data_IF_612476233806
#
_entry.id   IF_612476233806
#
_cell.length_a   1.000
_cell.length_b   1.000
_cell.length_c   1.000
_cell.angle_alpha   90.00
_cell.angle_beta   90.00
_cell.angle_gamma   90.00
#
_symmetry.space_group_name_H-M   'P 1'
#
loop_
_entity.id
_entity.type
_entity.pdbx_description
1 polymer ?
#
# COMPACT_ATOMS: atom_id res chain seq x y z
N UNK A 1 39.33 -62.60 -35.07
CA UNK A 1 40.94 -62.86 -34.19
C UNK A 1 41.67 -62.01 -34.39
N UNK A 2 41.60 -61.07 -33.15
CA UNK A 2 43.03 -62.09 -32.02
C UNK A 2 44.35 -61.89 -32.46
N UNK A 3 45.36 -60.66 -32.30
CA UNK A 3 45.87 -61.10 -31.34
C UNK A 3 46.70 -59.75 -31.08
N UNK A 4 46.61 -59.09 -30.05
CA UNK A 4 47.73 -58.73 -29.09
C UNK A 4 49.28 -58.47 -28.91
N UNK A 5 49.12 -57.39 -28.85
CA UNK A 5 50.14 -56.46 -28.04
C UNK A 5 51.23 -56.73 -27.73
N UNK A 6 52.46 -55.92 -26.97
CA UNK A 6 53.58 -55.65 -26.65
C UNK A 6 54.43 -54.42 -27.29
N UNK A 7 55.12 -53.68 -26.23
CA UNK A 7 55.45 -53.56 -24.79
C UNK A 7 56.83 -52.91 -25.05
N UNK A 8 57.46 -51.97 -24.16
CA UNK A 8 58.79 -51.32 -23.57
C UNK A 8 59.07 -50.32 -24.64
N UNK A 9 59.94 -49.59 -23.89
CA UNK A 9 60.73 -48.88 -23.01
C UNK A 9 62.10 -48.00 -23.41
N UNK A 10 62.32 -47.10 -22.46
CA UNK A 10 63.73 -46.89 -22.52
C UNK A 10 64.03 -45.35 -23.43
N UNK A 11 64.58 -44.22 -23.19
CA UNK A 11 66.08 -44.04 -23.14
C UNK A 11 65.54 -42.40 -23.45
N UNK A 12 65.73 -41.36 -22.45
CA UNK A 12 66.22 -40.32 -22.58
C UNK A 12 67.93 -40.44 -22.54
N UNK A 13 68.57 -39.66 -23.18
CA UNK A 13 69.11 -38.43 -23.03
C UNK A 13 69.19 -37.23 -24.25
N UNK A 14 69.35 -35.88 -24.59
CA UNK A 14 70.43 -34.88 -24.38
C UNK A 14 70.22 -34.07 -24.59
N UNK A 15 71.13 -32.92 -24.03
CA UNK A 15 70.94 -31.50 -24.14
C UNK A 15 70.81 -31.07 -24.97
N UNK A 16 70.30 -29.86 -25.63
CA UNK A 16 71.47 -28.93 -25.74
C UNK A 16 70.47 -27.46 -25.96
N UNK A 17 70.56 -26.48 -25.73
CA UNK A 17 69.67 -25.59 -25.17
C UNK A 17 69.87 -24.54 -26.79
N UNK A 18 68.32 -24.00 -27.29
CA UNK A 18 68.53 -23.24 -27.57
C UNK A 18 67.01 -21.97 -27.26
N UNK A 19 67.72 -20.83 -26.82
CA UNK A 19 66.82 -19.83 -26.75
C UNK A 19 66.29 -18.80 -27.58
N UNK A 20 65.23 -18.81 -27.85
CA UNK A 20 64.65 -18.08 -28.93
C UNK A 20 63.29 -17.34 -28.64
N UNK A 21 63.37 -15.73 -28.08
CA UNK A 21 62.25 -15.50 -28.05
C UNK A 21 61.01 -15.86 -28.86
N UNK A 22 59.86 -16.26 -28.26
CA UNK A 22 58.65 -16.02 -28.99
C UNK A 22 57.28 -15.60 -28.55
N UNK A 23 57.56 -14.12 -28.59
CA UNK A 23 55.86 -13.24 -28.53
C UNK A 23 54.83 -13.95 -27.95
N UNK A 24 54.36 -13.37 -26.46
CA UNK A 24 52.84 -13.55 -25.81
C UNK A 24 52.32 -12.97 -27.36
N UNK A 25 51.72 -13.92 -27.50
CA UNK A 25 49.80 -13.78 -28.15
C UNK A 25 48.99 -14.15 -27.06
N UNK A 26 48.93 -13.46 -26.14
CA UNK A 26 47.98 -13.46 -24.90
C UNK A 26 46.79 -13.22 -26.13
N UNK A 27 45.93 -14.63 -26.12
CA UNK A 27 44.58 -14.98 -26.94
C UNK A 27 43.75 -14.07 -25.66
N UNK A 28 43.13 -12.53 -26.11
CA UNK A 28 42.42 -11.59 -25.32
C UNK A 28 40.96 -12.57 -26.12
N UNK A 29 40.53 -13.50 -25.46
CA UNK A 29 39.07 -13.62 -25.21
C UNK A 29 37.99 -12.39 -25.27
N UNK A 30 37.40 -12.06 -26.26
CA UNK A 30 36.21 -11.37 -26.37
C UNK A 30 35.38 -11.51 -25.07
N UNK A 31 35.53 -11.61 -24.30
CA UNK A 31 34.33 -11.64 -23.61
C UNK A 31 33.55 -10.09 -23.94
N UNK A 32 32.77 -10.09 -24.60
CA UNK A 32 31.02 -9.83 -24.79
C UNK A 32 30.81 -9.74 -23.62
N UNK A 33 31.00 -8.50 -23.12
CA UNK A 33 30.14 -8.27 -22.30
C UNK A 33 28.71 -8.00 -23.21
N UNK A 34 28.47 -9.20 -22.66
CA UNK A 34 26.17 -8.97 -22.72
C UNK A 34 26.19 -8.30 -21.40
N UNK A 35 26.12 -7.04 -22.20
CA UNK A 35 25.34 -5.89 -21.31
C UNK A 35 24.40 -6.07 -21.32
N UNK A 36 23.69 -6.97 -20.05
CA UNK A 36 21.90 -6.70 -20.43
C UNK A 36 21.66 -5.48 -20.12
N UNK A 37 21.28 -4.24 -21.14
CA UNK A 37 20.71 -3.21 -20.83
C UNK A 37 19.54 -3.60 -20.89
N UNK A 38 19.15 -4.33 -19.08
CA UNK A 38 17.69 -4.33 -18.54
C UNK A 38 16.85 -3.07 -19.17
N UNK A 39 16.13 -2.80 -20.40
CA UNK A 39 15.46 -1.27 -20.43
C UNK A 39 13.70 -1.67 -19.64
N UNK A 40 14.58 -2.02 -18.28
CA UNK A 40 13.05 -2.28 -17.68
C UNK A 40 12.51 -0.76 -17.80
N UNK A 41 11.02 -0.96 -17.46
CA UNK A 41 10.39 0.19 -17.72
C UNK A 41 10.71 0.82 -15.90
N UNK A 42 10.72 1.75 -15.69
CA UNK A 42 10.52 2.62 -14.74
C UNK A 42 9.26 3.55 -14.15
N UNK A 43 9.23 3.14 -12.56
CA UNK A 43 7.92 3.70 -12.45
C UNK A 43 8.09 4.66 -11.83
N UNK A 44 7.97 6.22 -12.30
CA UNK A 44 7.79 7.93 -12.25
C UNK A 44 7.44 8.06 -11.48
N UNK A 45 6.05 7.19 -11.45
CA UNK A 45 4.76 8.47 -10.35
C UNK A 45 3.59 6.97 -9.48
N UNK A 46 3.49 7.27 -8.82
CA UNK A 46 2.79 5.77 -7.94
C UNK A 46 1.33 6.93 -7.66
N UNK A 47 0.40 6.53 -8.09
CA UNK A 47 -0.95 6.94 -8.25
C UNK A 47 -1.92 6.33 -7.30
N UNK A 48 -3.26 7.00 -6.36
CA UNK A 48 -3.79 6.36 -5.82
C UNK A 48 -5.37 6.46 -6.52
N UNK A 49 -6.52 5.49 -6.86
CA UNK A 49 -7.85 5.98 -7.27
C UNK A 49 -8.29 5.17 -6.47
N UNK A 50 -9.68 5.86 -6.00
CA UNK A 50 -11.01 5.28 -5.36
C UNK A 50 -12.02 5.21 -5.79
N UNK A 51 -12.70 4.45 -5.81
CA UNK A 51 -14.37 4.58 -6.07
C UNK A 51 -14.78 3.55 -6.11
N UNK A 52 -16.78 2.97 -6.95
CA UNK A 52 -17.65 2.36 -6.37
C UNK A 52 -17.23 1.68 -7.50
N UNK A 53 -17.72 -0.13 -7.26
CA UNK A 53 -18.01 -0.91 -8.68
C UNK A 53 -19.26 -1.64 -8.41
N UNK A 54 -19.89 -1.84 -9.37
CA UNK A 54 -20.99 -2.69 -9.06
C UNK A 54 -21.04 -3.49 -10.17
N UNK A 55 -21.23 -5.05 -9.19
CA UNK A 55 -21.09 -6.52 -9.44
C UNK A 55 -22.51 -7.05 -9.55
N UNK A 56 -22.85 -7.62 -11.10
CA UNK A 56 -23.95 -8.56 -10.96
C UNK A 56 -23.97 -9.56 -10.44
N UNK A 57 -25.20 -10.08 -10.60
CA UNK A 57 -25.50 -11.65 -9.11
C UNK A 57 -24.82 -12.69 -10.39
N UNK A 58 -24.18 -12.44 -11.78
CA UNK A 58 -23.30 -13.75 -12.31
C UNK A 58 -21.62 -13.08 -12.11
N UNK A 59 -21.45 -12.51 -11.14
CA UNK A 59 -19.99 -11.58 -11.13
C UNK A 59 -19.68 -10.63 -12.24
N UNK A 60 -20.34 -10.21 -13.14
CA UNK A 60 -20.37 -9.43 -13.96
C UNK A 60 -19.71 -7.90 -13.47
N UNK A 61 -19.15 -7.43 -13.96
CA UNK A 61 -19.26 -5.72 -13.32
C UNK A 61 -20.33 -4.85 -14.66
N UNK A 62 -21.45 -4.18 -13.66
CA UNK A 62 -22.24 -3.39 -14.68
C UNK A 62 -21.89 -2.23 -14.74
N UNK A 63 -21.12 -1.39 -13.11
CA UNK A 63 -21.12 0.41 -13.47
C UNK A 63 -19.58 0.15 -12.36
N UNK A 64 -18.80 1.21 -13.19
CA UNK A 64 -17.72 2.19 -12.33
C UNK A 64 -17.95 3.31 -11.89
N UNK A 65 -17.38 3.82 -10.99
CA UNK A 65 -17.51 4.87 -10.52
C UNK A 65 -16.61 5.90 -10.14
N UNK A 66 -15.68 6.82 -10.41
CA UNK A 66 -14.05 6.98 -9.85
C UNK A 66 -14.72 8.38 -8.89
N UNK A 67 -14.10 8.00 -7.87
CA UNK A 67 -14.19 9.08 -6.72
C UNK A 67 -13.54 10.16 -6.72
N UNK A 68 -13.14 11.53 -6.65
CA UNK A 68 -12.21 12.22 -6.47
C UNK A 68 -11.06 12.00 -7.21
N UNK A 69 -10.91 11.55 -8.58
CA UNK A 69 -9.81 10.68 -9.19
C UNK A 69 -8.84 11.96 -9.47
N UNK A 70 -7.70 11.65 -9.29
CA UNK A 70 -6.35 12.80 -9.67
C UNK A 70 -6.35 12.51 -10.74
N UNK A 71 -7.19 11.54 -11.43
CA UNK A 71 -6.37 10.97 -13.32
C UNK A 71 -7.26 12.22 -14.13
N UNK A 72 -6.06 12.83 -14.60
CA UNK A 72 -7.39 13.02 -16.16
C UNK A 72 -8.27 12.49 -16.77
N UNK A 73 -9.51 12.87 -17.25
CA UNK A 73 -10.88 12.44 -17.96
C UNK A 73 -10.68 11.27 -18.59
N UNK A 74 -9.88 11.61 -19.61
CA UNK A 74 -9.54 10.43 -20.89
C UNK A 74 -8.88 9.25 -19.75
N UNK A 75 -7.81 9.51 -19.25
CA UNK A 75 -7.16 8.25 -18.76
C UNK A 75 -8.11 7.88 -18.11
N UNK A 76 -9.13 8.83 -17.19
CA UNK A 76 -10.02 8.08 -16.36
C UNK A 76 -10.92 6.94 -16.89
N UNK A 77 -11.41 7.57 -17.99
CA UNK A 77 -12.68 6.87 -18.49
C UNK A 77 -11.84 5.29 -19.13
N UNK A 78 -10.82 5.36 -19.73
CA UNK A 78 -9.89 4.25 -20.35
C UNK A 78 -9.64 3.17 -19.11
N UNK A 79 -9.44 3.57 -17.76
CA UNK A 79 -9.67 3.09 -16.70
C UNK A 79 -11.23 2.11 -15.94
N UNK A 80 -11.97 3.34 -16.31
CA UNK A 80 -12.98 2.75 -16.03
C UNK A 80 -13.76 1.62 -17.02
N UNK A 81 -13.28 1.73 -18.39
CA UNK A 81 -13.52 0.38 -19.61
C UNK A 81 -12.58 -0.88 -19.40
N UNK A 82 -11.67 -0.51 -18.80
CA UNK A 82 -10.61 -1.83 -18.02
C UNK A 82 -11.62 -2.43 -17.00
N UNK A 83 -11.83 -1.69 -15.77
CA UNK A 83 -12.43 -2.28 -15.02
C UNK A 83 -13.92 -2.88 -15.17
N UNK A 84 -14.58 -2.58 -15.94
CA UNK A 84 -15.48 -2.81 -16.86
C UNK A 84 -15.87 -4.19 -17.42
N UNK A 85 -14.45 -4.97 -17.92
CA UNK A 85 -14.36 -6.25 -17.74
C UNK A 85 -13.65 -7.18 -17.50
N UNK A 86 -13.64 -6.23 -15.68
CA UNK A 86 -13.67 -7.41 -14.76
C UNK A 86 -14.69 -8.53 -14.58
N UNK A 87 -13.93 -9.18 -13.51
CA UNK A 87 -15.38 -10.54 -13.65
C UNK A 87 -14.91 -10.64 -12.00
N UNK A 88 -15.68 -10.96 -11.04
CA UNK A 88 -15.67 -11.35 -9.68
C UNK A 88 -16.75 -12.87 -9.68
N UNK A 89 -15.83 -13.50 -8.69
CA UNK A 89 -16.90 -14.84 -7.90
C UNK A 89 -18.07 -14.01 -7.80
N UNK A 90 -19.52 -15.01 -7.74
CA UNK A 90 -20.72 -14.61 -7.87
C UNK A 90 -20.60 -14.44 -5.85
N UNK A 91 -21.82 -13.38 -5.87
CA UNK A 91 -21.80 -13.01 -4.35
C UNK A 91 -22.97 -14.19 -3.56
N UNK A 92 -22.79 -15.25 -3.29
CA UNK A 92 -23.13 -15.52 -2.76
C UNK A 92 -23.62 -15.11 -0.92
N UNK A 93 -25.26 -14.28 -0.85
CA UNK A 93 -25.86 -14.09 0.20
C UNK A 93 -27.00 -15.18 0.55
N UNK A 94 -26.44 -16.09 1.40
CA UNK A 94 -27.50 -17.05 2.10
C UNK A 94 -28.05 -17.99 0.81
N UNK A 95 -27.18 -18.31 -0.12
CA UNK A 95 -27.08 -19.12 -1.07
C UNK A 95 -27.93 -18.71 -2.45
N UNK A 96 -28.38 -17.54 -2.38
CA UNK A 96 -28.30 -16.76 -3.54
C UNK A 96 -27.82 -15.42 -4.42
N UNK A 97 -27.64 -15.92 -5.41
CA UNK A 97 -26.62 -14.73 -5.72
C UNK A 97 -27.06 -13.62 -6.13
N UNK A 98 -26.33 -12.48 -5.46
CA UNK A 98 -27.02 -10.85 -5.80
C UNK A 98 -26.35 -10.47 -6.35
N UNK A 99 -26.61 -9.29 -6.85
CA UNK A 99 -25.85 -7.80 -7.72
C UNK A 99 -25.31 -6.97 -5.99
N UNK A 100 -24.67 -6.52 -6.14
CA UNK A 100 -23.56 -6.21 -4.98
C UNK A 100 -22.80 -4.91 -5.80
N UNK A 101 -22.73 -3.49 -4.51
CA UNK A 101 -21.99 -2.45 -4.48
C UNK A 101 -21.11 -2.40 -4.17
N UNK A 102 -19.83 -2.23 -4.39
CA UNK A 102 -18.57 -2.29 -3.24
C UNK A 102 -17.44 -1.27 -3.98
N UNK A 103 -16.55 -0.79 -2.87
CA UNK A 103 -15.73 0.30 -3.01
C UNK A 103 -14.69 -0.46 -3.53
N UNK A 104 -13.39 0.63 -4.16
CA UNK A 104 -12.52 -0.43 -4.25
C UNK A 104 -11.22 1.15 -4.13
N UNK A 105 -10.15 0.68 -4.15
CA UNK A 105 -8.41 1.51 -3.92
C UNK A 105 -8.25 0.05 -5.37
N UNK A 106 -7.49 1.18 -5.93
CA UNK A 106 -6.14 1.21 -6.82
C UNK A 106 -5.00 1.91 -6.37
N UNK A 107 -3.92 0.87 -6.66
CA UNK A 107 -2.89 1.52 -7.11
C UNK A 107 -1.95 1.45 -8.13
N UNK A 108 -2.15 2.68 -9.31
CA UNK A 108 -1.09 2.80 -10.33
C UNK A 108 -0.23 3.30 -10.29
N UNK A 109 0.70 2.69 -11.45
CA UNK A 109 2.03 2.94 -11.50
C UNK A 109 2.43 3.49 -12.62
N UNK A 110 2.79 4.53 -12.75
CA UNK A 110 3.09 5.11 -14.49
C UNK A 110 4.43 4.59 -14.47
N UNK A 111 4.47 4.05 -15.28
CA UNK A 111 5.79 3.28 -16.41
C UNK A 111 6.27 4.21 -17.29
N UNK A 112 7.54 4.19 -17.30
CA UNK A 112 8.17 5.08 -18.44
C UNK A 112 9.24 3.67 -19.06
N UNK A 113 9.17 3.03 -20.49
CA UNK A 113 10.05 2.63 -20.98
C UNK A 113 10.45 2.93 -22.73
N UNK A 114 11.13 1.95 -23.32
CA UNK A 114 11.22 2.36 -24.34
C UNK A 114 10.57 3.24 -25.55
N UNK A 115 9.26 2.45 -25.50
CA UNK A 115 8.05 2.48 -26.06
C UNK A 115 6.82 4.14 -25.34
N UNK A 116 8.00 4.69 -24.24
CA UNK A 116 6.76 5.74 -23.67
C UNK A 116 6.42 5.71 -22.64
N UNK A 117 5.38 6.51 -21.92
CA UNK A 117 4.58 6.41 -20.78
C UNK A 117 3.49 5.28 -20.93
N UNK A 118 3.01 4.53 -19.81
CA UNK A 118 1.94 3.69 -19.61
C UNK A 118 1.05 3.29 -18.07
N UNK A 119 -0.01 3.37 -17.92
CA UNK A 119 -0.29 2.80 -16.63
C UNK A 119 -0.19 1.40 -16.22
N UNK A 120 -0.23 1.32 -15.01
CA UNK A 120 -0.24 -0.15 -14.41
C UNK A 120 -0.82 -0.45 -13.15
N UNK A 121 -2.17 -1.04 -13.35
CA UNK A 121 -2.68 -1.44 -11.85
C UNK A 121 -2.02 -2.33 -11.35
N UNK A 122 -0.58 -1.82 -10.42
CA UNK A 122 0.24 -2.12 -9.81
C UNK A 122 -0.33 -2.96 -8.21
N UNK A 123 -1.67 -2.43 -7.44
CA UNK A 123 -2.29 -2.93 -6.27
C UNK A 123 -3.93 -2.62 -6.64
N UNK A 124 -4.51 -3.42 -6.19
CA UNK A 124 -6.37 -3.33 -5.60
C UNK A 124 -7.00 -3.74 -4.70
N UNK A 125 -7.56 -3.37 -3.56
CA UNK A 125 -7.99 -3.68 -2.59
C UNK A 125 -9.79 -3.37 -2.56
N UNK A 126 -10.47 -4.35 -2.75
CA UNK A 126 -12.46 -4.06 -2.13
C UNK A 126 -12.45 -3.89 -1.35
N UNK A 127 -13.79 -3.41 -0.92
CA UNK A 127 -14.55 -3.67 0.40
C UNK A 127 -14.32 -2.80 1.44
N UNK A 128 -13.44 -2.13 1.34
CA UNK A 128 -12.90 -1.02 2.26
C UNK A 128 -13.80 0.75 2.44
N UNK A 129 -14.41 0.58 3.65
CA UNK A 129 -15.71 1.73 3.41
C UNK A 129 -14.52 3.34 3.02
N UNK A 130 -15.39 3.47 1.75
CA UNK A 130 -14.55 4.84 1.13
C UNK A 130 -15.91 5.88 1.86
N UNK A 131 -15.40 6.37 2.23
CA UNK A 131 -16.04 8.36 2.54
C UNK A 131 -16.67 8.63 1.23
N UNK A 132 -17.84 9.10 1.17
CA UNK A 132 -18.54 9.33 -0.37
C UNK A 132 -18.51 11.14 -0.16
N UNK A 133 -18.03 11.51 -1.08
CA UNK A 133 -17.87 13.27 -0.82
C UNK A 133 -17.48 13.69 0.60
N UNK A 134 -16.56 13.21 1.10
CA UNK A 134 -16.10 13.81 2.48
C UNK A 134 -16.00 15.55 3.04
N UNK A 135 -16.91 16.23 3.47
CA UNK A 135 -17.24 17.29 3.67
C UNK A 135 -15.39 17.67 4.76
N UNK A 136 -14.40 18.22 4.67
CA UNK A 136 -13.54 18.39 5.18
C UNK A 136 -13.57 19.11 6.28
N UNK A 137 -13.14 19.01 7.79
CA UNK A 137 -13.28 19.90 8.73
C UNK A 137 -13.04 21.11 8.94
N UNK A 138 -13.22 21.99 9.60
CA UNK A 138 -13.41 23.38 9.25
C UNK A 138 -12.16 23.74 10.62
N UNK A 139 -11.04 24.42 9.69
CA UNK A 139 -9.88 24.70 10.24
C UNK A 139 -10.70 25.30 12.22
N UNK A 140 -9.81 25.42 13.41
CA UNK A 140 -10.58 25.61 14.32
C UNK A 140 -9.66 27.35 14.29
N UNK A 141 -10.90 28.52 14.67
CA UNK A 141 -10.56 30.09 14.65
C UNK A 141 -9.25 30.37 15.54
N UNK A 142 -9.56 29.82 16.42
CA UNK A 142 -8.26 29.87 17.74
C UNK A 142 -6.66 29.12 17.53
N UNK A 143 -6.77 28.42 16.68
CA UNK A 143 -5.84 27.50 15.95
C UNK A 143 -5.12 28.24 15.23
N UNK A 144 -5.70 28.52 14.32
CA UNK A 144 -5.49 29.35 12.80
C UNK A 144 -5.05 31.01 13.68
N UNK A 145 -5.69 31.43 14.59
CA UNK A 145 -4.87 32.82 15.15
C UNK A 145 -3.71 32.78 15.87
N UNK A 146 -3.26 31.09 16.60
CA UNK A 146 -1.70 30.81 17.03
C UNK A 146 -1.49 30.28 16.43
N UNK A 147 -1.52 29.90 14.76
CA UNK A 147 -0.26 29.46 14.62
C UNK A 147 -0.11 28.10 14.31
N UNK A 148 -1.24 27.32 15.07
CA UNK A 148 -1.37 25.99 15.71
C UNK A 148 -1.70 24.74 14.65
N UNK A 149 -1.01 24.33 13.65
CA UNK A 149 -1.25 22.77 13.50
C UNK A 149 -1.74 21.63 14.19
N UNK A 150 -2.40 20.78 13.81
CA UNK A 150 -2.22 19.19 14.03
C UNK A 150 -2.45 18.31 13.28
N UNK A 151 -2.27 16.67 13.37
CA UNK A 151 -2.57 15.66 13.24
C UNK A 151 -3.35 14.69 14.08
N UNK A 152 -4.95 14.22 13.69
CA UNK A 152 -5.22 13.24 14.40
C UNK A 152 -5.91 12.41 13.84
N UNK A 153 -5.73 10.89 14.35
CA UNK A 153 -5.96 9.73 14.11
C UNK A 153 -7.29 9.62 14.64
N UNK A 154 -8.56 9.67 14.11
CA UNK A 154 -10.13 9.00 14.74
C UNK A 154 -10.41 7.39 13.78
N UNK A 155 -10.83 7.11 15.21
CA UNK A 155 -11.85 5.69 15.19
C UNK A 155 -13.43 6.38 14.71
N UNK A 156 -13.98 5.51 13.80
CA UNK A 156 -15.02 5.65 13.30
C UNK A 156 -15.81 4.37 12.96
N UNK A 157 -16.71 4.10 13.30
CA UNK A 157 -17.99 3.58 13.57
C UNK A 157 -19.13 3.47 12.74
N UNK A 158 -19.01 2.67 11.40
CA UNK A 158 -20.11 2.69 10.67
C UNK A 158 -20.96 2.12 10.45
N UNK A 159 -22.60 1.71 10.34
CA UNK A 159 -22.96 1.35 10.28
C UNK A 159 -23.00 0.73 8.98
N UNK A 160 -24.46 -0.45 8.71
CA UNK A 160 -24.32 -0.99 7.55
C UNK A 160 -25.26 0.13 6.35
N UNK A 161 -25.96 0.64 6.75
CA UNK A 161 -26.47 1.87 5.94
C UNK A 161 -24.92 2.80 5.61
N UNK A 162 -24.36 2.42 5.87
CA UNK A 162 -23.22 3.32 6.02
C UNK A 162 -23.20 5.08 6.36
N UNK A 163 -24.34 4.92 7.60
CA UNK A 163 -23.65 5.78 8.34
C UNK A 163 -23.00 6.21 9.26
N UNK A 164 -22.32 7.10 9.86
CA UNK A 164 -21.27 7.41 11.03
C UNK A 164 -22.22 7.29 12.32
N UNK A 165 -21.91 6.30 13.27
CA UNK A 165 -22.63 6.01 14.67
C UNK A 165 -21.74 6.45 15.57
N UNK A 166 -20.37 6.52 15.11
CA UNK A 166 -19.43 6.90 16.29
C UNK A 166 -18.16 7.29 15.86
N UNK A 167 -17.64 8.23 16.81
CA UNK A 167 -16.01 8.72 16.21
C UNK A 167 -15.12 9.45 17.07
N UNK A 168 -14.32 8.61 17.40
CA UNK A 168 -13.38 8.76 19.08
C UNK A 168 -12.34 8.94 18.70
N UNK A 169 -11.22 10.01 18.98
CA UNK A 169 -9.86 10.40 19.06
C UNK A 169 -9.03 9.04 19.61
N UNK A 170 -8.13 8.67 18.55
CA UNK A 170 -7.60 7.55 18.86
C UNK A 170 -5.95 8.31 19.36
N UNK A 171 -5.58 9.26 18.42
CA UNK A 171 -4.14 9.89 18.71
C UNK A 171 -4.49 11.40 18.10
N UNK A 172 -3.89 11.95 19.04
CA UNK A 172 -3.52 13.20 17.85
C UNK A 172 -2.15 14.03 18.50
N UNK A 173 -1.43 14.94 17.89
CA UNK A 173 -0.65 15.94 17.86
C UNK A 173 -0.30 17.06 17.35
N UNK A 174 -0.05 17.69 17.80
CA UNK A 174 0.47 19.56 17.56
C UNK A 174 1.07 19.67 17.44
N UNK A 175 1.47 21.07 16.27
CA UNK A 175 2.60 21.62 15.64
C UNK A 175 2.81 22.76 15.73
N UNK A 176 4.00 23.33 15.62
CA UNK A 176 3.95 25.38 15.56
C UNK A 176 3.65 25.10 17.03
N UNK A 177 3.69 24.88 18.26
CA UNK A 177 3.28 25.53 19.34
C UNK A 177 4.28 24.24 20.88
N UNK A 178 5.02 24.90 21.29
CA UNK A 178 6.06 24.23 22.54
C UNK A 178 4.69 23.73 23.47
N UNK A 179 4.74 21.83 23.47
CA UNK A 179 3.65 21.61 24.21
C UNK A 179 4.85 21.37 25.63
N UNK A 180 4.18 21.96 26.88
CA UNK A 180 4.83 21.54 28.34
C UNK A 180 3.97 20.85 29.80
N UNK A 181 2.90 20.67 28.85
CA UNK A 181 2.09 19.22 30.17
C UNK A 181 0.86 18.86 29.42
N UNK A 182 0.51 18.21 29.55
CA UNK A 182 -0.63 17.14 29.03
C UNK A 182 -1.79 17.89 28.86
N UNK A 183 -2.10 18.63 30.24
CA UNK A 183 -2.95 19.72 30.23
C UNK A 183 -2.66 20.56 29.15
N UNK A 184 -2.13 21.15 28.51
CA UNK A 184 -1.71 22.03 27.77
C UNK A 184 -2.03 21.46 26.19
N UNK A 185 -1.69 20.31 26.20
CA UNK A 185 -2.23 19.58 25.08
C UNK A 185 -3.54 19.38 24.52
N UNK A 186 -4.32 18.82 25.39
CA UNK A 186 -5.64 18.72 25.61
C UNK A 186 -5.94 19.86 25.51
N UNK A 187 -5.84 21.31 25.49
CA UNK A 187 -6.74 22.19 25.54
C UNK A 187 -5.94 22.53 24.08
N UNK A 188 -4.96 22.58 23.82
CA UNK A 188 -4.69 23.50 21.98
C UNK A 188 -5.57 21.84 20.84
N UNK A 189 -5.76 20.70 21.65
CA UNK A 189 -5.99 19.48 20.34
C UNK A 189 -7.55 19.57 20.81
N UNK A 190 -7.99 19.57 21.50
CA UNK A 190 -9.36 19.98 21.72
C UNK A 190 -10.37 20.10 21.20
N UNK A 191 -9.88 21.83 20.37
CA UNK A 191 -10.77 22.08 19.40
C UNK A 191 -10.72 21.60 18.00
N UNK A 192 -9.96 20.88 17.25
CA UNK A 192 -9.46 20.13 16.47
C UNK A 192 -9.79 18.98 16.51
N UNK A 193 -10.41 17.91 17.48
CA UNK A 193 -11.06 16.77 17.87
C UNK A 193 -12.08 16.85 17.79
N UNK A 194 -13.06 18.38 18.23
CA UNK A 194 -14.39 18.66 18.22
C UNK A 194 -14.76 19.07 16.33
N UNK A 195 -13.59 19.55 15.92
CA UNK A 195 -13.92 20.12 14.39
C UNK A 195 -14.41 18.88 13.51
N UNK A 196 -13.15 18.02 13.74
CA UNK A 196 -13.18 16.64 13.09
C UNK A 196 -14.44 16.08 13.14
N UNK A 197 -14.79 15.62 15.13
CA UNK A 197 -15.72 14.93 15.54
C UNK A 197 -17.13 15.38 14.17
N UNK A 198 -17.47 16.69 14.43
CA UNK A 198 -18.62 17.45 13.83
C UNK A 198 -18.71 17.34 12.40
N UNK A 199 -17.31 17.31 11.88
CA UNK A 199 -17.67 16.77 10.14
C UNK A 199 -18.06 15.34 10.17
N UNK A 200 -16.89 14.51 10.46
CA UNK A 200 -17.14 13.18 9.86
C UNK A 200 -18.32 12.61 10.45
N UNK A 201 -19.51 13.20 11.65
CA UNK A 201 -20.55 12.77 11.89
C UNK A 201 -21.97 12.89 10.60
N UNK A 202 -21.15 13.79 9.83
CA UNK A 202 -22.48 14.03 8.75
C UNK A 202 -21.72 12.98 7.41
N UNK A 203 -20.17 12.39 7.53
CA UNK A 203 -19.98 11.59 6.48
C UNK A 203 -20.54 10.96 6.32
N UNK A 204 -20.92 9.61 4.92
CA UNK A 204 -21.46 8.74 4.06
C UNK A 204 -20.43 7.78 3.84
N UNK A 205 -20.52 6.68 3.70
CA UNK A 205 -19.44 6.06 3.60
C UNK A 205 -20.28 4.49 2.42
N UNK A 206 -19.65 4.62 1.41
CA UNK A 206 -19.95 3.87 0.28
C UNK A 206 -19.55 2.40 0.73
N UNK A 207 -20.83 0.86 1.31
CA UNK A 207 -20.41 -0.08 1.67
C UNK A 207 -21.51 -1.24 0.97
N UNK A 208 -21.06 -2.29 1.02
CA UNK A 208 -22.33 -3.26 1.19
C UNK A 208 -22.20 -4.32 1.38
N UNK A 209 -21.44 -4.92 2.28
CA UNK A 209 -20.78 -6.57 3.32
C UNK A 209 -20.50 -5.89 4.42
N UNK A 210 -21.35 -5.67 4.65
CA UNK A 210 -22.24 -5.54 6.63
C UNK A 210 -21.34 -7.00 7.21
N UNK A 211 -20.17 -6.72 8.21
CA UNK A 211 -19.87 -7.84 8.70
C UNK A 211 -21.32 -8.88 9.03
N UNK A 212 -20.81 -10.28 8.73
CA UNK A 212 -21.90 -11.60 8.58
C UNK A 212 -22.89 -11.07 10.18
N UNK A 213 -22.66 -10.47 11.14
CA UNK A 213 -23.24 -10.32 12.45
C UNK A 213 -23.73 -9.11 12.61
N UNK A 214 -24.21 -8.34 11.49
CA UNK A 214 -24.89 -7.26 11.01
C UNK A 214 -24.01 -5.93 12.14
N UNK A 215 -23.22 -5.96 12.37
CA UNK A 215 -22.47 -5.21 13.42
C UNK A 215 -21.75 -3.96 12.52
N UNK A 216 -20.95 -3.18 13.38
CA UNK A 216 -20.65 -1.85 12.55
C UNK A 216 -19.32 -2.18 12.53
N UNK A 217 -18.71 -1.17 11.08
CA UNK A 217 -17.52 -1.43 10.77
C UNK A 217 -16.16 -0.17 11.36
N UNK A 218 -15.33 -0.58 11.88
CA UNK A 218 -14.37 0.64 12.23
C UNK A 218 -13.37 0.96 11.50
N UNK A 219 -13.24 1.93 11.05
CA UNK A 219 -11.95 2.79 10.31
C UNK A 219 -11.23 3.44 11.18
N UNK A 220 -9.85 3.67 10.77
CA UNK A 220 -9.11 4.89 11.32
C UNK A 220 -8.76 5.22 10.12
N UNK A 221 -9.25 7.01 10.63
CA UNK A 221 -8.98 8.13 9.79
C UNK A 221 -8.22 9.09 10.01
N UNK A 222 -7.22 9.32 9.21
CA UNK A 222 -5.95 10.73 9.76
C UNK A 222 -6.70 11.46 9.17
N UNK A 223 -6.35 12.62 9.79
CA UNK A 223 -6.68 13.80 9.52
C UNK A 223 -5.47 15.38 9.92
N UNK A 224 -5.26 15.44 8.88
CA UNK A 224 -4.13 17.15 8.97
C UNK A 224 -4.93 17.85 9.25
N UNK A 225 -4.53 19.36 9.98
CA UNK A 225 -4.82 20.36 9.85
C UNK A 225 -3.36 20.90 9.43
N UNK A 226 -3.39 21.94 8.01
CA UNK A 226 -2.16 22.54 8.09
C UNK A 226 -2.30 23.95 7.38
N UNK A 227 -1.50 24.55 7.60
CA UNK A 227 -1.64 26.58 7.34
C UNK A 227 -0.71 26.59 6.07
N UNK A 228 -0.37 25.85 4.94
CA UNK A 228 0.04 25.78 3.70
C UNK A 228 -0.48 25.78 2.85
N UNK A 229 -1.51 26.90 2.40
CA UNK A 229 -2.55 26.84 2.07
C UNK A 229 -4.15 26.14 2.01
N UNK A 230 -4.54 27.63 3.46
CA UNK A 230 -5.86 27.69 3.87
C UNK A 230 -7.10 26.23 3.63
N UNK A 231 -6.53 25.28 3.78
CA UNK A 231 -7.39 24.05 3.77
C UNK A 231 -7.23 22.96 4.51
N UNK A 232 -8.18 22.10 5.15
CA UNK A 232 -7.67 20.69 5.08
C UNK A 232 -7.48 20.09 4.64
N UNK A 233 -6.83 18.97 4.75
CA UNK A 233 -6.79 17.10 4.11
C UNK A 233 -7.19 16.21 4.49
N UNK A 234 -8.40 15.76 4.14
CA UNK A 234 -8.97 14.38 4.44
C UNK A 234 -8.06 13.46 4.00
N UNK A 235 -7.09 12.54 4.54
CA UNK A 235 -6.57 11.41 3.92
C UNK A 235 -7.91 10.08 4.20
N UNK A 236 -7.15 9.49 2.52
CA UNK A 236 -7.89 8.17 2.71
C UNK A 236 -7.89 7.11 3.90
N UNK A 237 -9.06 6.60 4.51
CA UNK A 237 -9.21 5.67 5.32
C UNK A 237 -7.98 4.64 5.24
N UNK A 238 -7.08 4.94 6.23
CA UNK A 238 -5.61 3.84 6.42
C UNK A 238 -5.77 2.50 6.97
N UNK A 239 -6.13 1.76 5.18
CA UNK A 239 -6.15 0.36 5.32
C UNK A 239 -5.04 -0.04 4.62
N UNK A 240 -3.87 -0.68 4.97
CA UNK A 240 -2.70 -1.37 4.83
C UNK A 240 -2.37 -0.53 3.07
N UNK A 241 -1.26 0.65 3.43
CA UNK A 241 -0.32 0.78 2.06
C UNK A 241 -0.29 0.90 0.85
N UNK A 242 0.53 1.79 0.26
CA UNK A 242 1.74 2.79 0.57
C UNK A 242 1.71 3.94 1.53
N UNK A 243 0.92 4.44 1.89
CA UNK A 243 0.78 5.96 2.42
C UNK A 243 1.78 5.87 3.93
N UNK A 244 1.71 4.16 4.16
CA UNK A 244 2.26 3.96 5.24
C UNK A 244 3.74 3.84 5.42
N UNK A 245 4.36 4.28 4.08
CA UNK A 245 6.09 3.96 4.08
C UNK A 245 6.59 5.16 4.82
N UNK A 246 6.32 6.57 4.45
CA UNK A 246 6.74 7.70 6.00
C UNK A 246 5.95 7.69 6.99
N UNK A 247 4.46 7.94 7.06
CA UNK A 247 4.00 8.37 8.37
C UNK A 247 3.77 6.81 9.34
N UNK A 248 3.78 5.65 8.98
CA UNK A 248 3.95 4.76 10.07
C UNK A 248 5.37 4.29 10.76
N UNK A 249 6.02 4.76 9.47
CA UNK A 249 7.97 4.82 9.62
C UNK A 249 8.00 5.33 10.80
N UNK A 250 7.79 6.24 11.11
CA UNK A 250 7.58 7.31 12.19
C UNK A 250 7.15 7.10 13.48
N UNK A 251 6.28 6.03 13.64
CA UNK A 251 5.08 5.70 14.68
C UNK A 251 4.58 4.08 14.78
N UNK A 252 5.97 3.23 15.10
CA UNK A 252 5.28 1.77 15.11
C UNK A 252 5.74 1.37 16.73
N UNK A 253 4.24 1.44 16.46
CA UNK A 253 3.87 0.05 17.51
C UNK A 253 2.45 -0.17 17.15
N UNK A 254 2.66 -1.80 16.73
CA UNK A 254 1.21 -2.31 16.21
C UNK A 254 0.25 -2.50 17.07
N UNK A 255 -0.90 -2.02 16.36
CA UNK A 255 -2.10 -2.09 17.06
C UNK A 255 -2.57 -3.11 18.42
N UNK A 256 -1.92 -4.49 18.09
CA UNK A 256 -1.74 -5.87 19.21
C UNK A 256 -1.49 -5.33 20.23
N UNK A 257 -0.48 -4.66 20.34
CA UNK A 257 0.71 -4.30 21.42
C UNK A 257 0.15 -3.30 22.27
N UNK A 258 -1.36 -2.37 21.77
CA UNK A 258 -1.67 -1.15 22.63
C UNK A 258 -3.20 -1.90 23.36
N UNK A 259 -3.42 -3.32 22.31
CA UNK A 259 -4.45 -3.72 23.71
C UNK A 259 -4.02 -4.68 24.13
N UNK A 260 -2.82 -5.30 24.33
CA UNK A 260 -2.41 -6.66 25.35
C UNK A 260 -2.69 -5.95 26.56
N UNK A 261 -3.25 -7.29 27.73
CA UNK A 261 -3.57 -6.25 28.85
C UNK A 261 -1.52 -6.23 29.86
N UNK A 262 -1.10 -6.86 29.13
CA UNK A 262 0.60 -6.95 29.46
C UNK A 262 1.31 -5.68 29.76
N UNK A 263 1.07 -4.71 29.42
CA UNK A 263 1.58 -2.89 29.32
C UNK A 263 0.93 -2.57 30.68
N UNK A 264 0.54 -3.29 31.57
CA UNK A 264 0.32 -2.38 32.78
C UNK A 264 1.84 -2.87 33.37
N UNK A 265 2.11 -1.83 33.38
CA UNK A 265 3.71 -1.95 34.54
C UNK A 265 4.01 -2.78 36.05
N UNK A 266 4.36 -3.75 35.71
CA UNK A 266 4.64 -4.63 36.63
C UNK A 266 6.48 -4.58 36.61
N UNK A 267 7.66 -4.91 37.53
CA UNK A 267 8.93 -5.51 37.56
C UNK A 267 9.17 -6.83 37.41
N UNK A 268 10.30 -7.01 37.00
CA UNK A 268 11.25 -7.84 37.38
C UNK A 268 11.57 -9.36 36.54
N UNK A 269 12.55 -9.46 35.90
CA UNK A 269 13.45 -10.91 36.38
C UNK A 269 13.57 -11.49 34.73
N UNK A 270 15.21 -12.29 34.68
CA UNK A 270 15.73 -12.68 34.06
C UNK A 270 15.54 -13.59 33.19
N UNK A 271 15.53 -13.75 31.39
CA UNK A 271 16.27 -15.22 31.23
C UNK A 271 16.21 -14.79 29.66
N UNK A 272 17.31 -15.40 28.82
CA UNK A 272 17.53 -15.16 27.32
C UNK A 272 16.39 -16.43 26.80
N UNK A 273 15.76 -16.49 26.06
CA UNK A 273 15.47 -17.54 25.02
C UNK A 273 15.31 -17.37 24.11
N UNK A 274 16.37 -18.68 23.12
CA UNK A 274 16.35 -18.64 22.17
C UNK A 274 15.48 -18.89 20.99
N UNK A 275 15.02 -18.77 19.43
CA UNK A 275 14.37 -19.05 18.94
C UNK A 275 15.58 -19.06 17.25
N UNK A 276 14.82 -20.48 16.59
CA UNK A 276 15.54 -20.51 15.31
C UNK A 276 14.19 -22.07 14.95
N UNK A 277 14.51 -22.32 13.56
CA UNK A 277 12.98 -21.46 13.31
C UNK A 277 12.05 -22.90 12.80
N UNK A 278 10.52 -22.29 11.96
CA UNK A 278 10.13 -23.49 10.78
C UNK A 278 8.66 -22.18 10.20
N UNK A 279 8.79 -21.85 9.18
CA UNK A 279 8.04 -22.22 7.89
C UNK A 279 6.62 -22.09 7.88
N UNK A 280 6.41 -21.54 6.61
CA UNK A 280 5.85 -21.46 5.87
C UNK A 280 4.06 -21.29 5.58
N UNK A 281 3.33 -20.94 5.16
CA UNK A 281 2.55 -20.79 4.01
C UNK A 281 1.93 -20.05 3.54
N UNK A 282 2.64 -19.64 2.28
CA UNK A 282 1.73 -18.38 1.37
C UNK A 282 0.33 -18.87 0.98
N UNK A 283 -0.66 -18.05 0.68
CA UNK A 283 -1.25 -18.49 -0.27
C UNK A 283 -1.97 -16.79 -1.89
N UNK A 284 -1.11 -17.58 -2.43
CA UNK A 284 -1.95 -17.53 -4.05
C UNK A 284 -2.02 -15.71 -4.53
N UNK A 285 -0.98 -14.86 -4.94
CA UNK A 285 -1.48 -13.53 -5.42
C UNK A 285 -1.67 -14.77 -7.04
N UNK A 286 -3.37 -13.92 -7.47
CA UNK A 286 -3.75 -14.07 -8.90
C UNK A 286 -3.38 -12.21 -9.52
N UNK A 287 -2.56 -12.45 -9.89
CA UNK A 287 -1.84 -11.13 -11.20
C UNK A 287 -2.74 -11.24 -12.36
N UNK A 288 -3.65 -10.23 -11.95
CA UNK A 288 -4.36 -9.95 -13.06
C UNK A 288 -3.50 -8.68 -13.85
N UNK A 289 -2.95 -8.39 -14.63
CA UNK A 289 -2.04 -7.62 -15.44
C UNK A 289 -3.18 -7.20 -16.17
N UNK A 290 -3.56 -5.93 -15.88
CA UNK A 290 -4.40 -5.31 -16.58
C UNK A 290 -3.26 -4.02 -17.00
N UNK A 291 -3.46 -3.66 -18.11
CA UNK A 291 -2.73 -2.57 -19.02
C UNK A 291 -2.96 -1.44 -19.42
N UNK A 292 -3.33 -0.56 -19.14
CA UNK A 292 -4.03 0.88 -20.28
C UNK A 292 -2.36 1.82 -20.31
N UNK A 293 -2.62 1.45 -22.04
CA UNK A 293 -1.96 2.10 -23.04
C UNK A 293 -2.44 3.60 -22.95
N UNK A 294 -1.38 4.74 -22.86
CA UNK A 294 -1.87 5.62 -22.99
C UNK A 294 -1.61 6.14 -24.17
#
# INVERSE_FOLDING_TARGET
MKFTAVCASLASPCLVAWLVLSSCMSAQSATAATGSADGGAEVVEVIGVHGLIDIDADGSVDQVALIDSPLRHDIGERLVETLEKWHFKPIDLEGVQRSVRTSFLLRLELMNDTRGYWLRIAQHQFGTPTALSPRSPSYPLSANRDGIEAEILMLVGIKADGSVEGVEPVRGQIFGKRIRSEESHKKFLNPFIRSTTDAMQNWRFGYFLPPADGGSTYVLIPVRFSLGRRSSKVLPPATSAPQLFDAAARMSVPLAELLSPENRLSDASDAPISLEPESRIQPLEESIESTVVL
#
